data_IF_281099502980
#
_entry.id   IF_281099502980
#
_cell.length_a   1.000
_cell.length_b   1.000
_cell.length_c   1.000
_cell.angle_alpha   90.00
_cell.angle_beta   90.00
_cell.angle_gamma   90.00
#
_symmetry.space_group_name_H-M   'P 1'
#
loop_
_entity.id
_entity.type
_entity.pdbx_description
1 polymer ?
#
# COMPACT_ATOMS: atom_id res chain seq x y z
N UNK A 1 3.17 -5.54 19.68
CA UNK A 1 3.71 -4.15 19.41
C UNK A 1 2.77 -3.33 19.96
N UNK A 2 3.23 -1.81 20.24
CA UNK A 2 2.78 -0.50 20.44
C UNK A 2 1.64 -0.26 19.14
N UNK A 3 0.80 0.44 19.81
CA UNK A 3 -0.53 1.38 19.00
C UNK A 3 0.65 2.03 17.87
N UNK A 4 1.51 3.07 18.76
CA UNK A 4 2.29 3.59 18.09
C UNK A 4 2.77 3.18 16.66
N UNK A 5 3.69 2.27 17.15
CA UNK A 5 4.48 1.38 16.19
C UNK A 5 3.51 0.57 14.77
N UNK A 6 2.59 0.18 15.31
CA UNK A 6 1.99 -0.45 14.35
C UNK A 6 1.40 0.82 13.10
N UNK A 7 0.99 2.48 13.50
CA UNK A 7 0.46 3.48 12.63
C UNK A 7 2.18 3.91 12.02
N UNK A 8 3.33 3.79 12.20
CA UNK A 8 4.21 3.91 11.61
C UNK A 8 4.54 2.63 10.86
N UNK A 9 4.26 1.64 11.45
CA UNK A 9 4.40 0.55 9.88
C UNK A 9 3.21 0.99 9.08
N UNK A 10 2.03 1.07 9.23
CA UNK A 10 1.12 1.58 8.70
C UNK A 10 1.35 2.60 7.19
N UNK A 11 1.99 3.53 7.56
CA UNK A 11 2.09 4.58 7.05
C UNK A 11 3.18 4.19 6.44
N UNK A 12 4.47 3.53 6.72
CA UNK A 12 6.14 3.07 5.61
C UNK A 12 5.33 2.31 4.61
N UNK A 13 4.50 1.53 4.61
CA UNK A 13 4.13 0.34 4.08
C UNK A 13 2.98 0.48 2.98
N UNK A 14 2.04 1.62 3.23
CA UNK A 14 1.16 2.34 2.33
C UNK A 14 1.85 3.35 1.82
N UNK A 15 3.04 4.07 2.27
CA UNK A 15 4.06 5.05 1.26
C UNK A 15 4.96 3.97 0.17
N UNK A 16 5.13 2.87 0.87
CA UNK A 16 6.13 1.86 -0.05
C UNK A 16 5.22 1.41 -1.28
N UNK A 17 3.68 1.09 -1.11
CA UNK A 17 3.46 0.42 -1.99
C UNK A 17 2.55 1.60 -3.05
N UNK A 18 2.08 2.55 -2.46
CA UNK A 18 2.17 3.63 -3.90
C UNK A 18 3.18 4.33 -4.56
N UNK A 19 4.62 4.34 -3.67
CA UNK A 19 5.49 4.31 -4.34
C UNK A 19 6.18 3.24 -5.68
N UNK A 20 5.63 2.50 -5.37
CA UNK A 20 5.85 0.81 -6.46
C UNK A 20 5.19 0.66 -7.06
N UNK A 21 3.69 1.33 -7.23
CA UNK A 21 2.88 1.46 -8.28
C UNK A 21 3.20 2.27 -9.11
N UNK A 22 3.90 3.65 -8.63
CA UNK A 22 5.05 5.02 -9.97
C UNK A 22 5.95 4.13 -10.45
N UNK A 23 6.91 3.51 -9.57
CA UNK A 23 7.83 3.13 -10.21
C UNK A 23 7.87 1.60 -11.41
N UNK A 24 6.86 1.23 -10.94
CA UNK A 24 5.99 -0.08 -12.45
C UNK A 24 5.82 1.18 -13.25
N UNK A 25 5.02 2.10 -13.24
CA UNK A 25 4.78 3.05 -14.54
C UNK A 25 5.96 3.29 -15.02
N UNK A 26 6.42 4.07 -14.38
CA UNK A 26 8.03 4.80 -14.53
C UNK A 26 8.76 3.85 -15.79
N UNK A 27 9.37 2.71 -15.03
CA UNK A 27 9.82 1.59 -15.75
C UNK A 27 9.19 1.08 -16.90
N UNK A 28 7.52 0.67 -16.83
CA UNK A 28 7.27 0.15 -18.37
C UNK A 28 6.90 1.48 -18.89
N UNK A 29 7.06 2.22 -18.57
CA UNK A 29 6.28 3.57 -19.91
C UNK A 29 7.81 4.15 -20.60
N UNK A 30 8.88 4.42 -19.16
CA UNK A 30 9.83 5.53 -19.62
C UNK A 30 10.89 4.72 -20.24
N UNK A 31 10.85 3.24 -19.30
CA UNK A 31 12.73 2.59 -19.64
C UNK A 31 12.44 1.68 -20.66
N UNK A 32 11.09 1.18 -21.04
CA UNK A 32 11.03 0.26 -22.04
C UNK A 32 9.74 0.99 -23.36
N UNK A 33 9.44 2.05 -22.93
CA UNK A 33 9.12 3.39 -24.25
C UNK A 33 7.45 2.34 -24.44
N UNK A 34 6.71 1.01 -23.43
CA UNK A 34 5.49 0.46 -23.97
C UNK A 34 4.41 0.95 -23.27
N UNK A 35 4.16 2.49 -22.55
CA UNK A 35 3.40 2.88 -22.69
C UNK A 35 1.61 2.48 -23.10
N UNK A 36 1.95 2.69 -24.12
CA UNK A 36 0.42 2.32 -24.63
C UNK A 36 0.33 0.96 -25.48
N UNK A 37 1.45 0.19 -25.65
CA UNK A 37 1.17 -1.42 -25.72
C UNK A 37 0.88 -1.93 -25.11
N UNK A 38 -0.25 -3.48 -25.80
CA UNK A 38 -0.48 -4.09 -25.01
C UNK A 38 -0.04 -4.61 -24.04
N UNK A 39 1.05 -5.43 -24.50
CA UNK A 39 2.08 -5.65 -24.00
C UNK A 39 2.91 -5.23 -22.70
N UNK A 40 2.85 -3.69 -22.78
CA UNK A 40 3.21 -2.79 -21.63
C UNK A 40 2.35 -3.00 -20.46
N UNK A 41 0.74 -3.10 -20.96
CA UNK A 41 -0.32 -3.28 -19.48
C UNK A 41 -0.02 -4.56 -19.16
N UNK A 42 0.41 -5.87 -19.88
CA UNK A 42 0.38 -6.92 -19.57
C UNK A 42 1.17 -6.93 -18.58
N UNK A 43 3.08 -6.83 -18.59
CA UNK A 43 3.84 -6.38 -17.88
C UNK A 43 3.38 -5.32 -16.58
N UNK A 44 2.79 -4.20 -16.33
CA UNK A 44 2.11 -3.74 -15.27
C UNK A 44 1.81 -4.44 -14.40
N UNK A 45 1.08 -5.08 -15.28
CA UNK A 45 -0.41 -6.10 -14.28
C UNK A 45 0.28 -7.27 -13.91
N UNK A 46 1.41 -7.44 -14.18
CA UNK A 46 2.30 -8.43 -13.46
C UNK A 46 2.66 -8.27 -12.74
N UNK A 47 3.68 -7.11 -13.02
CA UNK A 47 4.83 -6.95 -11.82
C UNK A 47 3.94 -5.99 -10.64
N UNK A 48 3.31 -6.03 -10.98
CA UNK A 48 1.66 -5.30 -9.88
C UNK A 48 1.26 -6.66 -9.33
N UNK A 49 1.29 -7.33 -9.76
CA UNK A 49 0.74 -8.64 -9.11
C UNK A 49 2.18 -9.29 -7.83
N UNK A 50 3.09 -9.21 -8.53
CA UNK A 50 4.37 -9.57 -7.81
C UNK A 50 4.57 -8.90 -6.73
N UNK A 51 4.36 -7.39 -6.87
CA UNK A 51 4.21 -6.86 -5.56
C UNK A 51 3.11 -6.66 -4.85
N UNK A 52 2.33 -6.85 -4.52
CA UNK A 52 0.97 -7.68 -4.21
C UNK A 52 2.05 -8.78 -3.21
N UNK A 53 2.15 -9.86 -3.55
CA UNK A 53 2.43 -10.90 -3.03
C UNK A 53 3.79 -9.99 -2.15
N UNK A 54 4.45 -9.44 -2.72
CA UNK A 54 5.82 -8.97 -1.53
C UNK A 54 5.40 -7.92 -0.62
N UNK A 55 4.12 -7.16 -0.96
CA UNK A 55 3.70 -6.59 0.40
C UNK A 55 2.57 -7.25 1.47
N UNK A 56 1.90 -8.27 0.91
CA UNK A 56 1.56 -9.41 1.73
C UNK A 56 2.28 -10.00 2.83
N UNK A 57 3.64 -10.34 2.11
CA UNK A 57 4.55 -11.25 2.90
C UNK A 57 5.69 -9.89 4.19
N UNK A 58 5.70 -9.01 3.59
CA UNK A 58 6.49 -7.58 4.06
C UNK A 58 4.95 -7.34 5.63
N UNK A 59 3.75 -7.28 5.16
CA UNK A 59 2.29 -7.13 6.64
C UNK A 59 2.90 -8.47 7.48
N UNK A 60 3.37 -9.81 7.30
CA UNK A 60 3.65 -10.69 7.88
C UNK A 60 4.88 -10.89 9.08
N UNK A 61 6.05 -9.73 8.11
CA UNK A 61 7.33 -8.89 8.93
C UNK A 61 7.52 -8.19 9.82
N UNK A 62 6.35 -7.39 9.45
CA UNK A 62 5.73 -6.43 10.81
C UNK A 62 4.75 -6.69 11.58
N UNK A 63 4.25 -7.73 11.77
CA UNK A 63 3.45 -8.04 12.65
C UNK A 63 2.14 -7.48 12.78
N UNK A 64 1.53 -7.27 11.09
CA UNK A 64 0.62 -6.49 11.05
C UNK A 64 0.49 -5.65 10.33
N UNK A 65 1.50 -4.75 10.30
CA UNK A 65 1.06 -3.60 9.43
C UNK A 65 0.78 -3.82 8.09
N UNK A 66 -0.11 -2.98 7.69
CA UNK A 66 -0.86 -2.39 6.26
C UNK A 66 -1.01 -1.54 5.35
N UNK A 67 -0.59 -1.83 4.10
CA UNK A 67 -0.66 -0.92 2.84
C UNK A 67 -2.46 -0.41 2.59
N UNK A 68 -3.04 -1.54 2.52
CA UNK A 68 -4.56 -1.64 2.58
C UNK A 68 -5.68 -1.07 2.96
N UNK A 69 -6.29 -0.41 3.20
CA UNK A 69 -7.49 0.17 4.30
C UNK A 69 -8.33 -0.98 4.00
N UNK A 70 -9.14 -1.73 3.14
CA UNK A 70 -9.72 -2.35 3.18
C UNK A 70 -9.60 -3.74 3.86
N UNK A 71 -8.23 -3.99 3.68
CA UNK A 71 -7.49 -5.18 4.53
C UNK A 71 -7.65 -5.10 6.05
N UNK A 72 -7.42 -4.16 6.75
CA UNK A 72 -7.42 -3.80 7.74
C UNK A 72 -8.98 -3.81 8.53
N UNK A 73 -9.80 -3.00 7.67
CA UNK A 73 -11.31 -2.90 8.17
C UNK A 73 -11.90 -4.35 8.40
N UNK A 74 -11.62 -4.89 7.03
CA UNK A 74 -12.19 -6.37 7.14
C UNK A 74 -11.17 -7.34 8.56
N UNK A 75 -10.11 -6.75 8.92
CA UNK A 75 -10.10 -7.78 9.95
C UNK A 75 -10.69 -7.18 11.56
N UNK A 76 -10.87 -5.47 11.24
CA UNK A 76 -11.26 -4.71 12.51
C UNK A 76 -12.38 -5.24 12.95
N UNK A 77 -13.60 -5.04 11.30
CA UNK A 77 -15.00 -5.53 11.58
C UNK A 77 -15.44 -7.20 12.50
N UNK A 78 -14.40 -8.12 13.09
CA UNK A 78 -14.32 -9.27 13.29
C UNK A 78 -13.58 -9.18 14.60
N UNK A 79 -13.39 -8.11 15.12
CA UNK A 79 -12.64 -7.63 16.00
C UNK A 79 -13.42 -7.19 17.47
N UNK A 80 -13.63 -6.64 19.00
CA UNK A 80 -13.64 -5.83 19.53
C UNK A 80 -13.77 -4.27 19.16
N UNK A 81 -14.81 -3.62 19.79
CA UNK A 81 -15.39 -2.20 18.98
C UNK A 81 -14.14 -1.06 19.60
N UNK A 82 -13.52 -1.55 20.87
CA UNK A 82 -12.31 -0.26 20.19
C UNK A 82 -11.00 -0.73 19.72
N UNK A 83 -10.63 -2.06 18.92
CA UNK A 83 -10.35 -2.20 17.68
C UNK A 83 -10.52 -1.37 16.57
N UNK A 84 -11.92 -1.88 16.47
CA UNK A 84 -12.25 -1.37 16.02
C UNK A 84 -12.16 0.24 15.20
N UNK A 85 -12.61 0.87 16.11
CA UNK A 85 -12.60 2.33 16.53
C UNK A 85 -11.03 2.98 16.23
N UNK A 86 -10.18 2.18 16.70
CA UNK A 86 -8.49 2.49 16.39
C UNK A 86 -8.14 2.38 15.18
N UNK A 87 -9.24 1.26 14.14
CA UNK A 87 -8.54 1.08 13.17
C UNK A 87 -9.12 2.15 12.49
N UNK A 88 -10.33 2.29 12.36
CA UNK A 88 -11.30 3.70 11.48
C UNK A 88 -10.22 4.97 11.88
N UNK A 89 -10.30 5.44 13.38
CA UNK A 89 -10.03 6.94 13.37
C UNK A 89 -8.19 7.18 13.34
N UNK A 90 -7.60 6.03 13.74
CA UNK A 90 -6.17 6.08 13.59
C UNK A 90 -5.38 5.13 12.25
N UNK A 91 -5.81 4.20 12.25
CA UNK A 91 -4.92 3.24 10.74
C UNK A 91 -5.47 4.07 9.69
N UNK A 92 -6.59 4.08 9.24
CA UNK A 92 -7.13 4.45 8.21
C UNK A 92 -6.86 5.97 8.15
N UNK A 93 -6.42 6.74 8.37
CA UNK A 93 -6.07 8.22 8.36
C UNK A 93 -4.18 8.07 8.29
N UNK A 94 -3.86 7.28 8.96
CA UNK A 94 -2.00 7.09 8.52
C UNK A 94 -2.09 6.28 7.27
N UNK A 95 -2.71 6.22 6.45
CA UNK A 95 -2.85 5.24 5.26
C UNK A 95 -2.84 6.23 4.15
N UNK A 96 -4.60 6.61 4.02
CA UNK A 96 -4.62 7.86 3.32
C UNK A 96 -4.34 9.24 3.62
N UNK A 97 -3.09 9.40 4.36
CA UNK A 97 -2.89 10.59 4.93
C UNK A 97 -1.88 11.35 3.14
N UNK A 98 -2.55 12.26 3.10
CA UNK A 98 -2.39 13.06 1.92
C UNK A 98 -1.11 13.21 1.21
N UNK A 99 -0.05 13.24 2.12
CA UNK A 99 1.22 13.79 1.57
C UNK A 99 1.46 12.18 0.62
N UNK A 100 1.19 11.17 0.23
CA UNK A 100 1.60 9.63 -0.11
C UNK A 100 1.33 10.14 -1.63
N UNK A 101 -0.33 10.74 -1.77
CA UNK A 101 -0.56 10.58 -3.04
C UNK A 101 -0.43 12.09 -3.79
N UNK A 102 0.18 13.03 -3.47
CA UNK A 102 0.92 14.58 -3.93
C UNK A 102 1.88 14.01 -3.50
N UNK A 103 2.98 13.39 -3.23
CA UNK A 103 4.43 13.23 -3.84
C UNK A 103 4.43 12.75 -4.81
N UNK A 104 3.86 11.85 -5.19
CA UNK A 104 3.26 10.72 -5.90
C UNK A 104 3.27 11.24 -7.46
N UNK A 105 1.91 12.45 -7.24
CA UNK A 105 1.41 12.93 -8.42
C UNK A 105 2.55 14.48 -8.92
N UNK A 106 3.98 14.46 -7.57
CA UNK A 106 4.43 15.49 -8.30
C UNK A 106 5.40 14.80 -9.18
N UNK A 107 5.76 13.17 -9.08
CA UNK A 107 6.86 12.53 -10.03
C UNK A 107 6.19 12.20 -11.39
#
# INVERSE_FOLDING_TARGET
MGRAQLLVSDFVISFMWVWSGVLVKELVCKNMGLCNEPIGEILKLGLNIITMFIFAFLGKITHGGASNPINILAGAVSQDFDNFLYCMGARIPSQVSLFCVRFVSVI
#
